data_IF_567271117072
#
_entry.id   IF_567271117072
#
_cell.length_a   1.000
_cell.length_b   1.000
_cell.length_c   1.000
_cell.angle_alpha   90.00
_cell.angle_beta   90.00
_cell.angle_gamma   90.00
#
_symmetry.space_group_name_H-M   'P 1'
#
loop_
_entity.id
_entity.type
_entity.pdbx_description
1 polymer ?
#
# COMPACT_ATOMS: atom_id res chain seq x y z
N UNK A 1 -0.02 1.68 34.98
CA UNK A 1 -1.01 2.95 34.21
C UNK A 1 -1.72 1.04 33.71
N UNK A 2 -3.19 1.26 33.69
CA UNK A 2 -4.38 0.53 33.41
C UNK A 2 -4.25 0.95 31.76
N UNK A 3 -3.93 0.27 30.76
CA UNK A 3 -4.09 0.69 29.16
C UNK A 3 -4.86 0.08 28.41
N UNK A 4 -5.78 1.37 28.09
CA UNK A 4 -6.90 0.70 27.67
C UNK A 4 -6.94 -0.37 26.66
N UNK A 5 -7.44 -1.35 26.14
CA UNK A 5 -7.58 -2.14 24.99
C UNK A 5 -8.91 -2.29 24.01
N UNK A 6 -8.73 -2.65 22.67
CA UNK A 6 -9.14 -2.68 21.81
C UNK A 6 -9.27 -3.80 21.53
N UNK A 7 -10.12 -4.99 21.08
CA UNK A 7 -10.81 -5.73 20.08
C UNK A 7 -10.65 -6.13 19.28
N UNK A 8 -9.84 -6.59 17.93
CA UNK A 8 -9.65 -6.69 16.59
C UNK A 8 -9.92 -8.33 15.95
N UNK A 9 -10.55 -8.94 15.16
CA UNK A 9 -10.19 -10.21 14.36
C UNK A 9 -9.03 -10.21 13.96
N UNK A 10 -8.68 -8.71 12.90
CA UNK A 10 -7.13 -8.54 12.16
C UNK A 10 -6.46 -7.42 12.89
N UNK A 11 -5.50 -7.53 13.49
CA UNK A 11 -5.04 -5.69 13.70
C UNK A 11 -3.97 -5.74 11.94
N UNK A 12 -3.66 -4.63 11.36
CA UNK A 12 -2.44 -4.81 10.47
C UNK A 12 -1.49 -3.16 10.75
N UNK A 13 -0.39 -3.54 10.64
CA UNK A 13 0.45 -2.61 10.80
C UNK A 13 0.95 -1.51 9.93
N UNK A 14 0.51 -1.00 9.67
CA UNK A 14 0.83 0.22 8.20
C UNK A 14 -0.05 0.50 7.42
N UNK A 15 -0.49 1.26 7.30
CA UNK A 15 -1.21 1.89 5.91
C UNK A 15 -0.33 2.26 4.37
N UNK A 16 0.63 1.76 4.07
CA UNK A 16 0.93 1.29 2.98
C UNK A 16 0.21 0.26 1.61
N UNK A 17 0.73 0.24 0.90
CA UNK A 17 -0.04 -0.26 -0.48
C UNK A 17 -0.27 -1.70 0.26
N UNK A 18 0.67 -2.54 0.76
CA UNK A 18 0.47 -3.56 0.95
C UNK A 18 -0.79 -3.79 2.18
N UNK A 19 -0.05 -3.10 3.13
CA UNK A 19 -1.30 -3.31 4.17
C UNK A 19 -3.10 -2.93 4.17
N UNK A 20 -3.25 -1.79 3.15
CA UNK A 20 -4.34 -1.42 2.44
C UNK A 20 -4.89 -2.35 1.70
N UNK A 21 -3.71 -2.93 0.83
CA UNK A 21 -4.72 -4.12 -0.18
C UNK A 21 -5.38 -5.58 1.10
N UNK A 22 -4.26 -5.79 2.17
CA UNK A 22 -4.53 -7.09 3.02
C UNK A 22 -5.75 -6.55 3.31
N UNK A 23 -6.30 -5.51 3.73
CA UNK A 23 -7.52 -5.10 4.53
C UNK A 23 -8.69 -5.21 3.70
N UNK A 24 -8.45 -4.91 2.39
CA UNK A 24 -9.66 -4.72 1.45
C UNK A 24 -9.77 -6.33 1.08
N UNK A 25 -8.56 -7.16 0.59
CA UNK A 25 -8.93 -8.99 0.33
C UNK A 25 -9.65 -8.84 1.46
N UNK A 26 -9.51 -8.82 2.84
CA UNK A 26 -9.66 -9.67 3.98
C UNK A 26 -11.46 -9.45 4.37
N UNK A 27 -11.53 -8.25 4.09
CA UNK A 27 -13.13 -7.30 3.88
C UNK A 27 -14.37 -8.07 2.74
N UNK A 28 -13.19 -8.18 1.25
CA UNK A 28 -14.35 -8.70 0.38
C UNK A 28 -14.11 -10.49 0.44
N UNK A 29 -13.48 -10.55 1.32
CA UNK A 29 -12.97 -12.49 1.66
C UNK A 29 -14.30 -12.41 2.70
N UNK A 30 -14.70 -11.76 3.61
CA UNK A 30 -15.33 -12.06 4.53
C UNK A 30 -16.58 -11.85 4.36
N UNK A 31 -16.93 -10.55 3.25
CA UNK A 31 -18.31 -10.63 3.01
C UNK A 31 -19.02 -11.56 1.77
N UNK A 32 -17.85 -12.13 1.12
CA UNK A 32 -18.12 -13.25 0.25
C UNK A 32 -18.27 -14.58 0.92
N UNK A 33 -18.18 -14.78 2.04
CA UNK A 33 -18.14 -15.82 2.96
C UNK A 33 -19.47 -15.73 4.01
N UNK A 34 -20.22 -14.40 4.13
CA UNK A 34 -21.08 -14.06 4.64
C UNK A 34 -20.59 -14.03 6.21
N UNK A 35 -19.60 -13.72 6.48
CA UNK A 35 -18.99 -13.19 7.93
C UNK A 35 -18.57 -11.85 8.47
N UNK A 36 -18.80 -11.29 9.04
CA UNK A 36 -18.32 -10.06 9.85
C UNK A 36 -17.13 -10.08 10.37
N UNK A 37 -16.41 -9.63 10.20
CA UNK A 37 -14.71 -9.25 10.58
C UNK A 37 -14.46 -7.97 10.97
N UNK A 38 -13.63 -7.45 12.09
CA UNK A 38 -13.54 -6.20 12.58
C UNK A 38 -11.90 -5.94 12.13
N UNK A 39 -11.65 -5.08 11.29
CA UNK A 39 -10.35 -4.90 10.94
C UNK A 39 -9.61 -3.46 11.49
N UNK A 40 -8.32 -3.56 11.71
CA UNK A 40 -8.09 -2.69 12.12
C UNK A 40 -6.79 -2.36 10.99
N UNK A 41 -6.47 -1.21 10.66
CA UNK A 41 -5.10 -0.56 10.47
C UNK A 41 -4.89 0.56 11.16
N UNK A 42 -3.54 0.27 11.60
CA UNK A 42 -2.57 1.43 12.51
C UNK A 42 -1.63 2.16 11.43
N UNK A 43 -1.46 3.16 11.34
CA UNK A 43 -0.48 3.70 10.76
C UNK A 43 0.42 5.01 11.46
N UNK A 44 1.52 5.05 11.87
CA UNK A 44 2.43 6.40 12.08
C UNK A 44 2.22 7.44 11.45
N UNK A 45 2.14 7.53 10.71
CA UNK A 45 1.98 8.78 9.54
C UNK A 45 0.52 9.64 10.35
N UNK A 46 0.86 10.87 10.33
CA UNK A 46 -0.12 11.84 10.84
C UNK A 46 -1.41 11.73 9.82
N UNK A 47 -1.31 10.99 8.44
CA UNK A 47 -2.42 10.84 7.80
C UNK A 47 -1.96 9.66 6.41
N UNK A 48 -2.86 8.93 6.25
CA UNK A 48 -2.51 7.77 5.31
C UNK A 48 -1.64 8.54 3.74
N UNK A 49 -0.62 7.82 3.54
CA UNK A 49 0.27 8.75 2.62
C UNK A 49 1.64 9.39 3.35
N UNK A 50 1.86 10.18 4.35
CA UNK A 50 2.27 11.26 4.96
C UNK A 50 4.21 10.45 4.95
N UNK A 51 4.13 8.89 5.05
CA UNK A 51 5.43 8.66 5.01
C UNK A 51 5.49 7.83 4.19
N UNK A 52 4.64 7.94 2.91
CA UNK A 52 5.08 6.91 1.61
C UNK A 52 5.76 7.42 0.76
N UNK A 53 7.28 7.22 0.49
CA UNK A 53 8.04 7.92 -0.30
C UNK A 53 8.59 6.65 -1.88
N UNK A 54 8.45 7.17 -3.14
CA UNK A 54 8.45 6.33 -4.03
C UNK A 54 8.74 7.41 -5.00
N UNK A 55 9.37 6.90 -6.20
CA UNK A 55 9.29 7.66 -7.81
C UNK A 55 8.42 6.93 -8.48
N UNK A 56 7.23 6.07 -8.05
CA UNK A 56 6.66 4.98 -8.70
C UNK A 56 6.29 4.96 -10.39
N UNK A 57 6.84 4.29 -10.55
CA UNK A 57 6.17 3.20 -12.18
C UNK A 57 5.50 2.32 -11.15
N UNK A 58 4.35 1.82 -11.65
CA UNK A 58 3.52 1.01 -10.97
C UNK A 58 3.01 0.37 -12.07
N UNK A 59 3.22 -1.03 -11.82
CA UNK A 59 2.44 -2.04 -12.35
C UNK A 59 1.24 -2.33 -11.95
N UNK A 60 0.11 -2.47 -12.92
CA UNK A 60 -1.21 -2.20 -12.73
C UNK A 60 -1.72 -3.72 -12.41
N UNK A 61 -1.30 -5.01 -12.64
CA UNK A 61 -1.71 -6.67 -12.37
C UNK A 61 -2.41 -6.41 -10.89
N UNK A 62 -1.40 -6.55 -9.68
CA UNK A 62 -2.09 -6.47 -8.49
C UNK A 62 -4.00 -5.65 -8.40
N UNK A 63 -3.01 -4.44 -8.93
CA UNK A 63 -4.81 -3.58 -8.95
C UNK A 63 -5.97 -4.37 -9.41
N UNK A 64 -5.48 -4.51 -10.65
CA UNK A 64 -6.61 -5.02 -11.75
C UNK A 64 -7.18 -6.53 -10.75
N UNK A 65 -6.71 -7.28 -10.07
CA UNK A 65 -7.01 -8.14 -9.44
C UNK A 65 -7.70 -7.86 -8.11
N UNK A 66 -7.19 -6.49 -7.12
CA UNK A 66 -7.89 -6.26 -5.86
C UNK A 66 -9.01 -5.66 -6.39
N UNK A 67 -9.09 -4.79 -7.51
CA UNK A 67 -10.05 -3.87 -7.53
C UNK A 67 -10.34 -3.59 -9.14
N UNK A 68 -10.91 -4.87 -10.03
CA UNK A 68 -10.75 -4.55 -11.49
C UNK A 68 -11.44 -3.10 -11.69
N UNK A 69 -12.54 -2.58 -11.24
CA UNK A 69 -13.13 -1.50 -11.60
C UNK A 69 -12.54 0.52 -11.27
N UNK A 70 -10.96 -0.04 -10.54
CA UNK A 70 -10.29 0.94 -10.26
C UNK A 70 -10.23 2.23 -10.89
N UNK A 71 -10.28 2.18 -12.30
CA UNK A 71 -10.31 3.30 -13.22
C UNK A 71 -11.91 4.07 -13.03
N UNK A 72 -13.45 3.43 -13.22
CA UNK A 72 -14.37 3.84 -12.97
C UNK A 72 -14.78 4.54 -11.62
N UNK A 73 -13.48 3.67 -10.51
CA UNK A 73 -13.25 4.58 -8.67
C UNK A 73 -12.76 5.18 -8.56
N UNK A 74 -12.00 6.23 -10.07
CA UNK A 74 -11.37 7.36 -9.86
C UNK A 74 -9.82 6.95 -9.61
N UNK A 75 -9.26 5.66 -9.29
CA UNK A 75 -7.93 5.52 -9.08
C UNK A 75 -6.65 6.85 -9.54
N UNK A 76 -5.97 7.12 -8.63
CA UNK A 76 -4.84 7.95 -9.42
C UNK A 76 -3.91 7.52 -10.57
N UNK A 77 -4.41 6.66 -11.47
CA UNK A 77 -3.51 6.11 -12.38
C UNK A 77 -3.44 7.06 -13.41
N UNK A 78 -3.43 8.41 -13.73
CA UNK A 78 -3.40 9.35 -15.08
C UNK A 78 -2.69 9.46 -16.18
N UNK A 79 -1.18 8.51 -15.79
CA UNK A 79 -0.17 9.28 -16.30
C UNK A 79 0.52 7.76 -16.90
N UNK A 80 -0.03 7.49 -18.16
CA UNK A 80 0.39 6.29 -18.58
C UNK A 80 2.45 6.41 -19.08
N UNK A 81 2.96 5.36 -18.92
CA UNK A 81 3.92 5.01 -19.61
C UNK A 81 3.81 5.06 -20.79
N UNK A 82 5.11 6.30 -21.34
CA UNK A 82 4.86 5.98 -22.91
C UNK A 82 5.97 5.74 -23.84
N UNK A 83 7.34 5.79 -23.30
CA UNK A 83 8.52 5.03 -23.74
C UNK A 83 9.31 4.96 -22.18
N UNK A 84 10.53 4.34 -22.27
CA UNK A 84 11.60 3.92 -21.51
C UNK A 84 12.82 4.40 -21.95
N UNK A 85 13.68 5.49 -21.06
CA UNK A 85 15.26 5.64 -21.81
C UNK A 85 16.15 5.25 -20.35
N UNK A 86 16.90 4.45 -20.95
CA UNK A 86 17.96 3.94 -19.87
C UNK A 86 19.10 4.47 -20.01
N UNK A 87 19.94 4.69 -19.37
CA UNK A 87 21.38 5.44 -19.81
C UNK A 87 22.63 4.80 -18.96
N UNK A 88 23.33 4.26 -19.14
CA UNK A 88 24.92 3.82 -18.87
C UNK A 88 25.40 4.71 -18.76
N UNK A 89 25.79 5.65 -17.16
CA UNK A 89 26.49 6.71 -16.82
C UNK A 89 28.32 5.93 -16.73
N UNK A 90 29.02 6.46 -17.57
CA UNK A 90 30.74 5.78 -17.54
C UNK A 90 31.61 6.59 -17.04
N UNK A 91 30.93 8.30 -16.50
CA UNK A 91 31.51 9.17 -15.46
C UNK A 91 31.00 10.21 -15.60
N UNK A 92 31.57 11.01 -14.38
CA UNK A 92 30.45 12.57 -14.10
C UNK A 92 30.39 13.21 -15.26
N UNK A 93 30.85 13.15 -16.89
CA UNK A 93 30.36 13.63 -18.02
C UNK A 93 29.49 13.21 -19.45
N UNK A 94 30.02 11.83 -18.94
CA UNK A 94 29.94 10.78 -20.10
C UNK A 94 28.31 9.55 -19.67
N UNK A 95 27.30 9.85 -20.39
CA UNK A 95 26.57 8.66 -20.38
C UNK A 95 26.18 8.39 -22.08
N UNK A 96 25.92 7.03 -21.78
CA UNK A 96 24.96 6.07 -23.05
C UNK A 96 23.66 5.81 -23.12
N UNK A 97 22.85 6.06 -24.02
CA UNK A 97 21.20 5.69 -23.95
C UNK A 97 21.61 3.93 -24.54
N UNK A 98 21.01 2.82 -23.87
CA UNK A 98 21.56 1.65 -24.30
C UNK A 98 20.26 1.48 -25.15
N UNK A 99 20.36 0.58 -26.62
CA UNK A 99 19.44 -0.06 -26.98
C UNK A 99 18.56 -0.68 -27.16
N UNK A 100 17.11 -0.30 -27.21
CA UNK A 100 16.10 -1.52 -25.87
C UNK A 100 16.10 -2.48 -25.99
N UNK A 101 17.29 -3.10 -26.87
CA UNK A 101 17.17 -5.00 -26.86
C UNK A 101 17.72 -5.34 -25.52
N UNK A 102 19.03 -4.20 -25.82
CA UNK A 102 20.42 -4.64 -24.80
C UNK A 102 19.58 -4.31 -22.98
N UNK A 103 17.94 -3.61 -22.73
CA UNK A 103 17.58 -3.32 -21.69
C UNK A 103 16.96 -4.50 -21.30
N UNK A 104 17.33 -5.09 -19.84
CA UNK A 104 16.41 -6.12 -18.80
C UNK A 104 14.86 -6.05 -19.22
N UNK A 105 14.47 -7.27 -19.58
CA UNK A 105 12.86 -7.36 -19.40
C UNK A 105 12.13 -6.30 -18.58
N UNK A 106 12.68 -6.64 -17.32
CA UNK A 106 11.99 -6.15 -16.42
C UNK A 106 11.74 -4.38 -16.28
N UNK A 107 12.92 -3.74 -17.10
CA UNK A 107 12.60 -2.24 -17.30
C UNK A 107 11.59 -1.76 -18.62
N UNK A 108 11.19 -2.77 -19.17
CA UNK A 108 9.95 -2.14 -20.10
C UNK A 108 9.00 -2.18 -19.39
N UNK A 109 8.49 -1.02 -19.69
CA UNK A 109 7.42 -0.48 -18.64
C UNK A 109 6.42 0.11 -19.46
N UNK A 110 5.60 -0.78 -20.62
CA UNK A 110 4.35 -0.90 -21.77
C UNK A 110 3.50 -1.31 -20.70
N UNK A 111 2.20 -1.06 -20.79
CA UNK A 111 1.28 -0.62 -19.64
C UNK A 111 1.13 -0.46 -18.08
N UNK A 112 2.59 0.14 -18.12
CA UNK A 112 2.86 0.63 -16.63
C UNK A 112 2.37 2.00 -16.59
N UNK A 113 1.89 2.90 -15.36
CA UNK A 113 1.93 4.23 -14.76
C UNK A 113 2.92 4.78 -13.97
N UNK A 114 3.16 6.49 -14.45
CA UNK A 114 3.54 6.81 -13.82
C UNK A 114 2.62 7.75 -12.72
N UNK A 115 3.04 7.27 -10.99
CA UNK A 115 1.95 7.31 -9.92
C UNK A 115 2.76 8.38 -8.92
N UNK A 116 2.18 9.08 -8.05
CA UNK A 116 2.45 9.13 -6.56
C UNK A 116 1.65 8.31 -5.87
N UNK A 117 2.74 7.33 -5.55
CA UNK A 117 2.24 6.25 -4.60
C UNK A 117 1.57 6.39 -3.03
N UNK A 118 1.87 7.86 -2.61
CA UNK A 118 1.46 8.46 -1.21
C UNK A 118 -0.42 8.50 -1.93
N UNK A 119 -0.82 9.12 -3.23
CA UNK A 119 -1.86 9.35 -3.30
C UNK A 119 -2.78 7.72 -3.97
N UNK A 120 -1.57 7.04 -4.14
CA UNK A 120 -2.09 5.72 -4.58
C UNK A 120 -3.17 4.90 -3.09
N UNK A 121 -2.46 5.20 -2.31
CA UNK A 121 -2.52 4.88 -0.47
C UNK A 121 -3.80 5.38 -0.09
N UNK A 122 -3.63 6.93 -0.03
CA UNK A 122 -5.07 7.80 0.44
C UNK A 122 -6.05 6.87 -0.45
N UNK A 123 -6.22 6.84 -1.45
CA UNK A 123 -7.14 6.22 -2.36
C UNK A 123 -7.56 4.94 -2.03
N UNK A 124 -6.54 4.33 -1.57
CA UNK A 124 -6.94 2.94 -1.24
C UNK A 124 -7.37 2.43 0.24
N UNK A 125 -7.04 3.57 1.32
CA UNK A 125 -7.47 4.02 2.41
C UNK A 125 -9.02 4.49 2.22
N UNK A 126 -9.26 5.20 1.33
CA UNK A 126 -10.67 5.66 0.90
C UNK A 126 -11.62 4.46 0.34
N UNK A 127 -11.07 3.09 -0.38
CA UNK A 127 -11.43 1.86 -0.61
C UNK A 127 -11.91 0.71 0.15
N UNK A 128 -10.41 1.18 1.46
CA UNK A 128 -10.94 -0.02 2.32
C UNK A 128 -11.81 0.62 3.80
N UNK A 129 -12.15 2.00 3.66
CA UNK A 129 -13.21 2.57 4.71
C UNK A 129 -14.17 2.10 4.58
N UNK A 130 -14.51 2.49 2.57
CA UNK A 130 -16.16 2.04 2.64
C UNK A 130 -16.09 0.61 2.43
N UNK A 131 -15.58 -0.21 2.94
CA UNK A 131 -15.50 -1.53 3.21
C UNK A 131 -15.85 -1.99 5.05
N UNK A 132 -15.99 -1.04 5.51
CA UNK A 132 -16.03 -0.46 7.07
C UNK A 132 -14.22 -1.41 7.98
N UNK A 133 -13.59 -1.20 6.74
CA UNK A 133 -11.55 -0.82 7.84
C UNK A 133 -12.10 0.25 8.44
N UNK A 134 -11.27 -0.18 9.82
CA UNK A 134 -11.26 1.25 10.70
C UNK A 134 -9.49 1.32 10.80
N UNK A 135 -9.41 2.47 9.86
CA UNK A 135 -8.14 3.24 9.44
C UNK A 135 -7.54 4.07 11.06
N UNK A 136 -6.70 3.97 11.57
CA UNK A 136 -6.10 4.74 12.84
C UNK A 136 -4.46 5.54 12.50
N UNK A 137 -4.16 6.61 12.07
CA UNK A 137 -2.99 7.69 11.10
C UNK A 137 -2.53 8.36 12.78
N UNK A 138 -1.31 8.20 12.66
CA UNK A 138 -0.87 9.00 13.98
C UNK A 138 -0.49 8.19 15.32
N UNK A 139 -0.91 6.40 14.66
CA UNK A 139 -0.64 5.55 15.73
C UNK A 139 0.43 4.81 15.38
N UNK A 140 1.49 4.92 16.18
CA UNK A 140 2.63 4.31 16.09
C UNK A 140 2.42 2.84 16.73
N UNK A 141 2.08 1.50 16.28
CA UNK A 141 2.55 0.45 16.78
C UNK A 141 4.05 0.11 16.88
N UNK A 142 4.72 0.15 18.73
CA UNK A 142 5.48 0.72 19.10
C UNK A 142 5.82 -0.63 19.98
N UNK A 143 5.03 -1.79 20.08
CA UNK A 143 5.45 -3.20 20.54
C UNK A 143 4.69 -3.93 20.40
N UNK A 144 5.39 -5.49 20.46
CA UNK A 144 4.29 -6.62 20.62
C UNK A 144 3.62 -7.41 21.42
N UNK A 145 2.17 -7.42 21.91
CA UNK A 145 1.59 -8.04 22.95
C UNK A 145 1.98 -9.79 22.42
N UNK A 146 2.45 -10.41 23.31
CA UNK A 146 2.90 -11.64 23.26
C UNK A 146 2.39 -12.24 24.35
N UNK A 147 1.73 -13.48 24.23
CA UNK A 147 1.50 -14.63 25.48
C UNK A 147 1.66 -16.02 24.96
N UNK A 148 2.14 -16.71 25.41
CA UNK A 148 2.58 -17.87 25.36
C UNK A 148 3.71 -18.09 23.97
N UNK A 149 4.65 -17.16 23.75
CA UNK A 149 5.44 -17.29 21.90
C UNK A 149 4.15 -16.75 21.14
N UNK A 150 3.06 -16.65 21.00
CA UNK A 150 2.30 -16.22 19.57
C UNK A 150 1.98 -14.81 20.14
N UNK A 151 1.95 -13.95 19.40
CA UNK A 151 1.59 -12.46 18.80
C UNK A 151 -0.58 -12.26 19.10
N UNK A 152 -0.57 -11.60 20.23
CA UNK A 152 -1.73 -11.41 20.08
C UNK A 152 -2.00 -9.78 20.08
N UNK A 153 -1.29 -9.03 19.75
CA UNK A 153 -1.15 -7.80 19.43
C UNK A 153 -0.77 -6.34 19.26
N UNK A 154 -0.84 -5.22 19.33
CA UNK A 154 0.45 -4.65 19.26
C UNK A 154 0.33 -3.52 20.61
N UNK A 155 0.95 -2.76 21.08
CA UNK A 155 0.92 -1.63 21.77
C UNK A 155 1.13 -0.70 20.72
N UNK A 156 0.07 0.80 20.66
CA UNK A 156 0.38 1.81 20.45
C UNK A 156 1.26 2.45 21.14
N UNK A 157 1.96 3.25 21.01
CA UNK A 157 3.15 4.46 21.29
C UNK A 157 2.13 5.31 22.63
N UNK A 158 2.61 5.32 24.16
CA UNK A 158 2.09 6.78 25.01
C UNK A 158 1.83 7.87 24.07
N UNK A 159 1.13 8.58 24.10
CA UNK A 159 0.85 9.89 23.21
C UNK A 159 1.26 11.07 24.02
#
# INVERSE_FOLDING_TARGET
MEREAMEYDVVIVGAGPAGLSAAIRLKQQAESAGQEISVCVVEKGSEVGAHILSGAVFEPRALNELLPDWAERGAPLNTPVTHDDIYLFSDEQNARKLPGFAVPKTMHNSGNYIISAANLCRWLAEQAEALGVEIFPGFAASELVLEDNTVKGILIGDM
#
